data_IF_191831715617
#
_entry.id   IF_191831715617
#
_cell.length_a   1.000
_cell.length_b   1.000
_cell.length_c   1.000
_cell.angle_alpha   90.00
_cell.angle_beta   90.00
_cell.angle_gamma   90.00
#
_symmetry.space_group_name_H-M   'P 1'
#
loop_
_entity.id
_entity.type
_entity.pdbx_description
1 polymer ?
#
# COMPACT_ATOMS: atom_id res chain seq x y z
N UNK A 1 10.03 -42.07 21.68
CA UNK A 1 11.70 -42.53 21.91
C UNK A 1 11.74 -41.17 20.75
N UNK A 2 12.84 -40.93 21.18
CA UNK A 2 14.12 -39.76 20.79
C UNK A 2 13.55 -38.57 20.21
N UNK A 3 14.27 -37.78 21.25
CA UNK A 3 14.75 -36.73 20.82
C UNK A 3 15.63 -36.64 19.86
N UNK A 4 16.15 -35.64 18.77
CA UNK A 4 17.32 -35.51 17.68
C UNK A 4 18.33 -34.38 18.79
N UNK A 5 19.61 -34.52 19.35
CA UNK A 5 20.51 -33.86 19.64
C UNK A 5 21.26 -32.47 18.73
N UNK A 6 21.10 -31.29 19.49
CA UNK A 6 21.85 -30.02 18.80
C UNK A 6 23.18 -29.91 19.07
N UNK A 7 24.52 -30.76 18.31
CA UNK A 7 25.54 -30.78 18.88
C UNK A 7 26.37 -29.04 18.45
N UNK A 8 26.95 -28.28 19.43
CA UNK A 8 27.59 -27.10 18.92
C UNK A 8 28.95 -27.43 18.74
N UNK A 9 29.45 -26.79 17.81
CA UNK A 9 31.30 -27.24 17.18
C UNK A 9 31.47 -25.74 18.08
N UNK A 10 32.34 -25.98 19.24
CA UNK A 10 33.54 -25.05 19.84
C UNK A 10 34.48 -25.15 19.21
N UNK A 11 35.04 -24.07 18.37
CA UNK A 11 36.40 -23.86 17.65
C UNK A 11 37.52 -23.17 19.19
N UNK A 12 38.57 -24.10 19.25
CA UNK A 12 39.04 -23.65 20.06
C UNK A 12 40.63 -22.84 19.69
N UNK A 13 40.53 -21.58 20.24
CA UNK A 13 41.83 -20.56 19.87
C UNK A 13 43.37 -21.44 20.15
N UNK A 14 44.05 -21.42 20.02
CA UNK A 14 45.45 -21.35 19.96
C UNK A 14 46.23 -20.37 20.11
N UNK A 15 46.93 -19.64 20.72
CA UNK A 15 48.24 -18.39 20.97
C UNK A 15 49.18 -18.84 20.16
N UNK A 16 49.80 -18.32 19.57
CA UNK A 16 51.20 -17.70 18.61
C UNK A 16 51.83 -16.68 19.09
N UNK A 17 53.12 -16.78 20.16
CA UNK A 17 53.84 -15.63 20.21
C UNK A 17 54.84 -15.75 19.64
N UNK A 18 55.77 -14.35 19.07
CA UNK A 18 56.99 -14.22 18.72
C UNK A 18 57.79 -14.54 18.10
N UNK A 19 58.18 -13.80 17.10
CA UNK A 19 59.55 -13.37 16.50
C UNK A 19 59.89 -12.08 15.76
N UNK A 20 60.70 -11.21 16.35
CA UNK A 20 61.37 -10.22 15.37
C UNK A 20 62.64 -10.63 14.68
N UNK A 21 62.36 -10.46 13.60
CA UNK A 21 63.89 -10.45 12.70
C UNK A 21 63.98 -9.13 11.79
N UNK A 22 64.51 -8.71 12.36
CA UNK A 22 65.33 -7.51 11.06
C UNK A 22 66.04 -7.97 9.99
N UNK A 23 65.88 -7.65 8.54
CA UNK A 23 67.05 -7.82 7.78
C UNK A 23 66.95 -6.18 6.63
N UNK A 24 67.75 -5.78 6.56
CA UNK A 24 67.96 -4.50 5.47
C UNK A 24 67.94 -5.14 4.12
N UNK A 25 67.50 -4.97 3.03
CA UNK A 25 68.12 -5.04 1.63
C UNK A 25 67.40 -4.03 0.98
N UNK A 26 68.56 -2.94 0.60
CA UNK A 26 68.74 -2.12 0.02
C UNK A 26 68.26 -2.23 -1.90
N UNK A 27 67.30 -2.57 -2.54
CA UNK A 27 67.17 -2.30 -4.15
C UNK A 27 66.85 -0.95 -4.33
N UNK A 28 67.70 -0.65 -5.24
CA UNK A 28 67.90 0.97 -6.05
C UNK A 28 66.66 1.11 -7.24
N UNK A 29 65.46 0.85 -7.40
CA UNK A 29 65.01 0.83 -8.54
C UNK A 29 64.69 1.89 -8.54
N UNK A 30 64.97 2.93 -9.75
CA UNK A 30 64.36 4.40 -10.43
C UNK A 30 63.00 4.17 -10.54
N UNK A 31 62.00 4.25 -9.77
CA UNK A 31 60.37 4.38 -9.50
C UNK A 31 60.51 5.82 -10.63
N UNK A 32 60.00 5.93 -11.68
CA UNK A 32 59.21 7.05 -12.44
C UNK A 32 57.91 7.53 -11.59
N UNK A 33 58.09 8.47 -10.91
CA UNK A 33 56.57 9.38 -10.48
C UNK A 33 55.84 9.25 -11.88
N UNK A 34 55.59 8.36 -12.52
CA UNK A 34 54.29 8.78 -12.83
C UNK A 34 52.90 9.50 -11.67
N UNK A 35 53.23 11.07 -12.00
CA UNK A 35 51.75 11.82 -11.22
C UNK A 35 50.39 12.05 -12.06
N UNK A 36 49.64 10.20 -11.58
CA UNK A 36 48.50 10.13 -12.32
C UNK A 36 47.93 11.11 -11.03
N UNK A 37 47.58 12.52 -12.16
CA UNK A 37 46.72 13.11 -11.43
C UNK A 37 45.21 12.26 -11.36
N UNK A 38 44.89 12.03 -10.28
CA UNK A 38 43.05 10.97 -10.86
C UNK A 38 42.12 12.50 -11.05
N UNK A 39 41.90 12.77 -12.45
CA UNK A 39 41.03 13.21 -12.35
C UNK A 39 39.80 12.76 -12.48
N UNK A 40 39.65 12.66 -11.00
CA UNK A 40 37.87 12.34 -10.61
C UNK A 40 37.04 13.16 -11.22
N UNK A 41 37.11 13.64 -12.21
CA UNK A 41 35.53 14.28 -12.18
C UNK A 41 34.68 13.44 -11.87
N UNK A 42 34.35 13.76 -10.37
CA UNK A 42 32.69 13.52 -9.81
C UNK A 42 31.95 14.16 -10.61
N UNK A 43 31.41 13.30 -11.42
CA UNK A 43 30.10 13.87 -11.60
C UNK A 43 29.09 13.74 -10.13
N UNK A 44 28.85 15.27 -10.05
CA UNK A 44 28.10 15.77 -8.69
C UNK A 44 26.90 16.07 -9.38
N UNK A 45 25.81 14.81 -10.25
CA UNK A 45 24.73 14.94 -10.58
C UNK A 45 24.31 14.10 -9.32
N UNK A 46 23.93 14.17 -7.80
CA UNK A 46 23.27 14.25 -7.30
C UNK A 46 22.21 14.49 -7.86
N UNK A 47 21.37 13.07 -7.58
CA UNK A 47 19.77 13.41 -8.09
C UNK A 47 18.92 14.57 -7.09
N UNK A 48 18.68 15.69 -8.15
CA UNK A 48 17.71 16.37 -7.66
C UNK A 48 16.31 16.02 -7.06
N UNK A 49 15.99 15.82 -5.90
CA UNK A 49 14.78 15.56 -5.34
C UNK A 49 13.78 17.01 -5.26
N UNK A 50 12.75 16.69 -6.08
CA UNK A 50 11.20 17.47 -5.58
C UNK A 50 10.69 17.64 -4.24
N UNK A 51 10.66 18.78 -4.07
CA UNK A 51 10.45 19.17 -2.43
C UNK A 51 8.83 19.49 -2.22
N UNK A 52 8.22 18.16 -2.41
CA UNK A 52 6.48 17.88 -2.54
C UNK A 52 6.99 17.31 -0.71
N UNK A 53 5.35 16.99 -0.63
CA UNK A 53 4.75 16.68 1.12
C UNK A 53 3.84 16.24 0.78
N UNK A 54 3.27 15.84 2.20
CA UNK A 54 2.53 15.26 2.23
C UNK A 54 0.69 15.93 1.43
N UNK A 55 0.63 16.94 1.60
CA UNK A 55 -0.03 17.69 1.04
C UNK A 55 -0.16 17.70 -0.62
N UNK A 56 1.04 17.49 -1.37
CA UNK A 56 0.91 17.36 -3.08
C UNK A 56 0.44 15.94 -3.09
N UNK A 57 0.21 15.00 -2.38
CA UNK A 57 -0.27 13.55 -2.41
C UNK A 57 -1.65 13.25 -1.79
N UNK A 58 -2.34 14.59 -1.63
CA UNK A 58 -3.16 14.45 -0.75
C UNK A 58 -4.53 13.61 -1.62
N UNK A 59 -5.45 12.84 -1.72
CA UNK A 59 -6.70 12.47 -2.20
C UNK A 59 -7.75 12.25 -0.90
N UNK A 60 -9.04 12.23 -1.55
CA UNK A 60 -10.00 12.22 -1.19
C UNK A 60 -10.06 10.85 -0.38
N UNK A 61 -11.40 10.44 -0.08
CA UNK A 61 -11.82 9.23 0.78
C UNK A 61 -11.17 9.62 2.16
N UNK A 62 -11.38 8.08 3.00
CA UNK A 62 -11.07 7.83 4.12
C UNK A 62 -9.95 7.82 4.35
N UNK A 63 -9.55 8.99 5.24
CA UNK A 63 -8.35 9.61 5.92
C UNK A 63 -7.68 9.04 6.92
N UNK A 64 -5.78 8.90 7.02
CA UNK A 64 -5.27 8.67 8.38
C UNK A 64 -6.15 9.06 9.61
N UNK A 65 -5.72 7.90 10.54
CA UNK A 65 -6.37 8.45 12.26
C UNK A 65 -5.36 8.23 12.76
N UNK A 66 -4.27 8.70 13.47
CA UNK A 66 -3.32 8.63 14.46
C UNK A 66 -3.31 8.00 15.38
N UNK A 67 -4.73 8.80 15.62
CA UNK A 67 -5.47 8.60 17.45
C UNK A 67 -5.97 7.11 17.82
N UNK A 68 -6.53 6.47 16.56
CA UNK A 68 -7.10 5.19 16.67
C UNK A 68 -8.67 5.70 17.50
N UNK A 69 -8.84 7.27 17.37
CA UNK A 69 -10.18 7.49 18.09
C UNK A 69 -11.47 7.60 17.04
N UNK A 70 -11.89 7.35 16.11
CA UNK A 70 -12.44 7.55 14.84
C UNK A 70 -12.63 6.00 14.10
N UNK A 71 -11.26 5.64 13.88
CA UNK A 71 -11.11 4.23 12.77
C UNK A 71 -10.59 3.52 13.87
N UNK A 72 -12.06 2.14 14.11
CA UNK A 72 -11.22 0.81 14.71
C UNK A 72 -10.03 0.47 13.53
N UNK A 73 -9.11 0.25 14.20
CA UNK A 73 -8.01 -0.53 13.91
C UNK A 73 -8.30 -1.45 12.74
N UNK A 74 -7.22 -1.48 11.67
CA UNK A 74 -7.59 -2.97 10.77
C UNK A 74 -6.78 -3.89 11.42
N UNK A 75 -7.63 -5.43 11.48
CA UNK A 75 -6.86 -6.32 12.24
C UNK A 75 -5.88 -6.91 11.31
N UNK A 76 -5.35 -7.80 11.41
CA UNK A 76 -4.31 -8.62 11.07
C UNK A 76 -4.41 -9.82 10.21
N UNK A 77 -4.32 -10.36 9.49
CA UNK A 77 -4.60 -11.54 8.60
C UNK A 77 -5.13 -12.88 9.75
N UNK A 78 -4.09 -12.77 10.40
CA UNK A 78 -3.33 -13.92 11.31
C UNK A 78 -5.13 -14.20 12.10
N UNK A 79 -5.78 -13.39 12.26
CA UNK A 79 -7.18 -13.53 13.37
C UNK A 79 -8.01 -13.66 12.16
N UNK A 80 -8.18 -13.88 11.15
CA UNK A 80 -9.11 -14.41 9.87
C UNK A 80 -8.22 -16.30 9.66
N UNK A 81 -7.40 -16.52 10.00
CA UNK A 81 -6.74 -18.01 9.55
C UNK A 81 -7.27 -18.38 10.70
N UNK A 82 -7.44 -18.41 11.67
CA UNK A 82 -7.86 -19.16 12.41
C UNK A 82 -9.36 -19.96 12.19
N UNK A 83 -10.09 -19.47 11.02
CA UNK A 83 -10.99 -20.25 10.94
C UNK A 83 -11.36 -20.11 9.61
N UNK A 84 -10.33 -19.45 8.84
CA UNK A 84 -10.69 -19.10 7.72
C UNK A 84 -9.50 -19.74 6.33
N UNK A 85 -8.94 -20.67 6.79
CA UNK A 85 -8.10 -21.63 6.56
C UNK A 85 -8.12 -23.30 6.83
N UNK A 86 -7.05 -23.61 6.16
CA UNK A 86 -6.96 -25.27 5.77
C UNK A 86 -8.61 -25.98 5.52
N UNK A 87 -9.76 -25.44 5.65
CA UNK A 87 -10.82 -26.31 5.69
C UNK A 87 -10.87 -26.86 4.07
N UNK A 88 -10.73 -25.98 3.58
CA UNK A 88 -10.62 -26.22 1.71
C UNK A 88 -9.09 -25.82 0.35
N UNK A 89 -8.41 -26.58 0.16
CA UNK A 89 -7.14 -25.49 -0.47
C UNK A 89 -7.53 -24.54 -1.78
N UNK A 90 -8.94 -24.97 -2.39
CA UNK A 90 -9.52 -23.90 -3.17
C UNK A 90 -10.60 -22.88 -2.85
N UNK A 91 -10.84 -23.21 -2.21
CA UNK A 91 -12.38 -22.20 -1.41
C UNK A 91 -12.00 -21.44 -0.17
N UNK A 92 -10.52 -21.62 0.73
CA UNK A 92 -10.51 -21.38 2.08
C UNK A 92 -9.53 -19.84 1.88
N UNK A 93 -9.77 -19.16 2.51
CA UNK A 93 -10.21 -17.33 1.93
C UNK A 93 -8.46 -17.37 1.71
N UNK A 94 -7.97 -17.62 3.40
CA UNK A 94 -7.01 -17.50 3.43
C UNK A 94 -5.83 -17.74 2.85
N UNK A 95 -6.02 -19.41 2.98
CA UNK A 95 -4.97 -20.24 1.71
C UNK A 95 -4.94 -19.66 0.44
N UNK A 96 -6.15 -19.02 -0.24
CA UNK A 96 -5.71 -18.55 -1.68
C UNK A 96 -5.36 -16.99 -1.73
N UNK A 97 -5.93 -16.31 -0.61
CA UNK A 97 -5.33 -15.08 -0.16
C UNK A 97 -3.41 -14.51 0.10
N UNK A 98 -3.07 -15.46 1.14
CA UNK A 98 -1.54 -15.48 1.65
C UNK A 98 -0.61 -15.39 0.15
N UNK A 99 -0.59 -16.20 -0.62
CA UNK A 99 -0.43 -16.43 -2.35
C UNK A 99 0.07 -15.39 -3.17
N UNK A 100 -1.09 -14.67 -2.93
CA UNK A 100 -1.51 -13.66 -4.04
C UNK A 100 -0.68 -12.47 -3.87
N UNK A 101 -1.25 -11.45 -5.16
CA UNK A 101 -0.45 -10.19 -5.00
C UNK A 101 -0.97 -9.19 -3.90
N UNK A 102 -2.36 -9.28 -3.88
CA UNK A 102 -2.90 -8.62 -2.58
C UNK A 102 -1.89 -8.72 -1.45
N UNK A 103 -1.77 -9.96 -0.41
CA UNK A 103 -1.28 -10.31 0.36
C UNK A 103 0.49 -10.13 0.50
N UNK A 104 0.91 -10.14 -0.83
CA UNK A 104 2.45 -9.74 -0.91
C UNK A 104 2.44 -8.01 -1.18
N UNK A 105 1.51 -7.36 -1.51
CA UNK A 105 1.33 -5.64 -2.23
C UNK A 105 2.59 -4.57 -1.21
N UNK A 106 3.01 -5.02 -0.13
CA UNK A 106 3.50 -4.58 1.02
C UNK A 106 4.67 -5.28 1.50
N UNK A 107 4.75 -6.48 1.06
CA UNK A 107 6.02 -7.24 0.61
C UNK A 107 7.20 -7.34 -0.52
N UNK A 108 6.41 -7.05 -1.44
CA UNK A 108 7.33 -7.53 -2.79
C UNK A 108 8.38 -6.22 -3.06
N UNK A 109 9.61 -7.15 -3.10
CA UNK A 109 10.61 -6.20 -2.96
C UNK A 109 11.02 -5.21 -4.18
N UNK A 110 10.33 -5.38 -5.19
CA UNK A 110 10.49 -4.52 -6.32
C UNK A 110 9.47 -3.07 -6.12
N UNK A 111 8.13 -3.86 -4.84
CA UNK A 111 7.39 -2.19 -5.04
C UNK A 111 8.36 -1.86 -4.19
N UNK A 112 9.16 -2.12 -3.37
CA UNK A 112 9.43 -1.69 -1.87
C UNK A 112 10.64 -0.90 -2.19
N UNK A 113 11.51 -1.29 -3.53
CA UNK A 113 12.58 -0.62 -4.05
C UNK A 113 11.77 0.15 -4.91
N UNK A 114 10.86 0.56 -5.41
CA UNK A 114 10.01 1.66 -6.29
C UNK A 114 9.24 2.69 -5.54
N UNK A 115 9.27 2.53 -4.23
CA UNK A 115 8.90 3.20 -2.98
C UNK A 115 9.83 4.01 -2.83
N UNK A 116 11.39 3.77 -2.55
CA UNK A 116 12.92 4.26 -2.04
C UNK A 116 12.82 4.87 -3.48
N UNK A 117 13.05 4.72 -4.55
CA UNK A 117 13.42 5.21 -5.86
C UNK A 117 11.72 6.64 -6.35
N UNK A 118 11.08 6.54 -5.82
CA UNK A 118 9.92 7.86 -5.74
C UNK A 118 10.38 8.87 -4.67
N UNK A 119 10.72 8.01 -3.07
CA UNK A 119 11.17 9.24 -2.14
C UNK A 119 12.27 9.39 -2.62
N UNK A 120 13.12 9.31 -3.35
CA UNK A 120 14.58 9.70 -3.71
C UNK A 120 14.37 10.96 -4.97
N UNK A 121 12.94 10.37 -5.83
CA UNK A 121 12.43 11.47 -6.58
C UNK A 121 11.74 12.56 -6.23
N UNK A 122 11.00 12.39 -5.36
CA UNK A 122 9.89 13.18 -4.43
C UNK A 122 9.63 12.57 -3.55
N UNK A 123 9.92 14.15 -2.60
CA UNK A 123 9.76 13.76 -0.79
C UNK A 123 8.38 13.31 -0.82
N UNK A 124 8.33 12.52 0.34
CA UNK A 124 7.09 11.62 0.84
C UNK A 124 5.96 10.93 -0.15
N UNK A 125 6.87 11.12 -1.39
CA UNK A 125 5.82 10.24 -2.47
C UNK A 125 5.18 9.12 -2.00
N UNK A 126 6.09 8.24 -1.68
CA UNK A 126 5.91 6.66 -0.89
C UNK A 126 4.71 6.57 -0.37
N UNK A 127 4.42 7.45 0.76
CA UNK A 127 2.72 7.52 1.10
C UNK A 127 1.76 6.99 -0.01
N UNK A 128 1.92 8.10 -1.05
CA UNK A 128 0.87 7.39 -1.93
C UNK A 128 1.26 6.00 -2.38
N UNK A 129 2.01 5.96 -2.60
CA UNK A 129 2.26 4.48 -2.98
C UNK A 129 1.95 3.49 -1.72
N UNK A 130 1.98 3.52 -0.39
CA UNK A 130 1.89 2.56 0.33
C UNK A 130 0.05 2.59 0.88
N UNK A 131 -0.52 4.26 0.66
CA UNK A 131 -2.01 3.94 0.81
C UNK A 131 -3.16 2.86 0.12
N UNK A 132 -2.56 2.59 -1.45
CA UNK A 132 -2.98 1.28 -2.06
C UNK A 132 -2.04 -0.37 -1.15
N UNK A 133 -0.96 -0.19 -1.07
CA UNK A 133 -0.37 -1.77 -0.80
C UNK A 133 -0.21 -1.94 0.52
N UNK A 134 -0.19 -1.43 1.63
CA UNK A 134 -0.35 -1.32 2.94
C UNK A 134 -1.18 -0.35 3.55
N UNK A 135 -2.53 -0.28 3.12
CA UNK A 135 -3.94 0.40 3.62
C UNK A 135 -4.02 0.46 4.98
N UNK A 136 -3.71 -0.54 5.84
CA UNK A 136 -3.24 -0.72 7.00
C UNK A 136 -2.72 0.38 8.21
N UNK A 137 -1.39 0.31 7.03
CA UNK A 137 -0.37 1.57 7.99
C UNK A 137 -0.29 2.99 7.29
N UNK A 138 -1.04 2.77 6.02
CA UNK A 138 -1.63 4.52 5.90
C UNK A 138 -2.86 5.19 6.85
N UNK A 139 -4.18 3.74 6.93
CA UNK A 139 -5.07 4.38 7.74
C UNK A 139 -4.87 4.49 9.27
N UNK A 140 -3.94 4.03 9.97
CA UNK A 140 -3.67 4.21 11.49
C UNK A 140 -2.62 5.29 11.52
N UNK A 141 -1.81 6.03 10.41
CA UNK A 141 -1.21 7.04 9.99
C UNK A 141 0.16 7.08 10.42
N UNK A 142 0.89 5.48 10.57
CA UNK A 142 2.37 4.83 10.89
C UNK A 142 3.30 5.26 9.30
N UNK A 143 2.71 5.19 8.25
CA UNK A 143 3.38 5.43 7.05
C UNK A 143 3.30 6.89 6.88
N UNK A 144 3.01 7.88 7.51
CA UNK A 144 2.88 9.12 7.19
C UNK A 144 4.62 9.69 7.07
N UNK A 145 5.24 8.91 7.50
CA UNK A 145 6.81 9.42 6.89
C UNK A 145 7.17 9.12 5.36
N UNK A 146 6.21 8.11 4.51
CA UNK A 146 5.81 7.46 3.22
C UNK A 146 7.20 6.16 2.99
N UNK A 147 8.01 5.95 4.19
CA UNK A 147 9.09 5.16 3.91
C UNK A 147 8.64 3.94 4.14
N UNK A 148 9.13 2.54 3.34
CA UNK A 148 9.11 1.21 3.74
C UNK A 148 9.65 1.15 4.79
N UNK A 149 10.39 1.69 5.79
CA UNK A 149 10.71 1.21 7.13
C UNK A 149 10.10 1.23 7.62
N UNK A 150 8.72 2.17 7.90
CA UNK A 150 7.76 2.42 8.64
C UNK A 150 6.85 1.12 9.00
N UNK A 151 6.66 0.32 8.19
CA UNK A 151 6.23 -0.78 8.43
C UNK A 151 6.17 -1.61 8.97
N UNK A 152 5.11 -2.14 10.03
CA UNK A 152 4.72 -2.65 11.15
C UNK A 152 4.75 -4.42 10.57
N UNK A 153 4.93 -5.47 11.38
CA UNK A 153 4.91 -6.96 10.66
C UNK A 153 3.39 -7.00 9.99
N UNK A 154 2.47 -6.59 10.59
CA UNK A 154 0.90 -6.72 10.63
C UNK A 154 0.81 -5.96 9.18
N UNK A 155 1.78 -4.58 9.23
CA UNK A 155 1.46 -3.74 7.77
C UNK A 155 1.72 -4.91 6.36
N UNK A 156 2.67 -5.69 6.41
CA UNK A 156 3.06 -6.72 5.34
C UNK A 156 2.12 -7.56 5.20
N UNK A 157 0.88 -7.91 5.58
CA UNK A 157 -0.09 -8.38 5.45
C UNK A 157 -1.14 -7.34 4.20
N UNK A 158 -0.67 -6.09 4.12
CA UNK A 158 -0.76 -5.26 2.61
C UNK A 158 -2.08 -5.50 2.67
N UNK A 159 -3.24 -5.40 1.39
CA UNK A 159 -4.58 -5.82 1.07
C UNK A 159 -5.31 -6.94 1.74
N UNK A 160 -5.48 -6.80 2.99
CA UNK A 160 -5.54 -7.96 3.93
C UNK A 160 -7.44 -8.53 3.54
N UNK A 161 -8.16 -9.33 4.63
CA UNK A 161 -9.27 -9.47 4.57
C UNK A 161 -9.89 -8.63 5.52
N UNK A 162 -9.57 -7.89 6.73
CA UNK A 162 -10.24 -6.58 7.52
C UNK A 162 -10.25 -5.45 6.71
N UNK A 163 -9.08 -5.13 5.56
CA UNK A 163 -9.44 -4.17 5.37
C UNK A 163 -10.68 -4.68 3.72
N UNK A 164 -10.40 -5.56 3.21
CA UNK A 164 -10.91 -5.76 2.06
C UNK A 164 -12.64 -5.58 2.45
N UNK A 165 -13.26 -6.39 3.42
CA UNK A 165 -14.09 -6.54 3.88
C UNK A 165 -15.12 -5.51 4.87
N UNK A 166 -13.81 -4.50 5.05
CA UNK A 166 -14.71 -3.31 5.48
C UNK A 166 -14.84 -1.83 4.19
N UNK A 167 -14.32 -2.09 3.45
CA UNK A 167 -14.66 -1.05 1.92
C UNK A 167 -15.83 -0.54 1.88
N UNK A 168 -16.57 0.22 1.89
CA UNK A 168 -18.05 1.16 1.51
C UNK A 168 -17.85 1.48 0.35
N UNK A 169 -18.75 1.16 -0.36
CA UNK A 169 -19.25 1.52 -1.74
C UNK A 169 -19.00 2.84 -1.57
N UNK A 170 -17.96 4.14 -2.58
CA UNK A 170 -18.46 5.41 -2.71
C UNK A 170 -18.72 5.93 -3.27
N UNK A 171 -20.03 5.48 -4.12
CA UNK A 171 -21.18 5.84 -4.74
C UNK A 171 -22.68 4.91 -5.00
N UNK A 172 -23.16 5.27 -3.82
CA UNK A 172 -24.21 4.51 -3.48
C UNK A 172 -25.07 5.04 -4.97
N UNK A 173 -25.46 3.90 -5.60
CA UNK A 173 -26.79 3.33 -6.68
C UNK A 173 -27.45 2.41 -6.04
N UNK A 174 -29.07 3.62 -6.69
CA UNK A 174 -30.34 1.91 -6.29
C UNK A 174 -30.26 1.34 -7.94
N UNK A 175 -29.93 1.82 -8.82
CA UNK A 175 -29.87 1.34 -10.33
C UNK A 175 -29.48 0.49 -10.17
N UNK A 176 -29.74 -0.80 -11.52
CA UNK A 176 -29.01 -1.88 -11.47
C UNK A 176 -27.76 -1.49 -12.69
N UNK A 177 -26.68 -0.60 -12.03
CA UNK A 177 -25.98 -0.28 -12.62
C UNK A 177 -24.94 -1.05 -12.26
N UNK A 178 -23.44 -0.72 -12.75
CA UNK A 178 -22.32 -1.89 -12.40
C UNK A 178 -21.99 -0.95 -10.88
N UNK A 179 -22.60 -0.87 -10.51
CA UNK A 179 -22.58 0.18 -8.64
C UNK A 179 -23.19 -0.24 -8.08
N UNK A 180 -24.86 -0.46 -8.59
CA UNK A 180 -25.75 -0.38 -8.31
C UNK A 180 -26.26 -1.99 -6.77
N UNK A 181 -26.65 -1.20 -6.06
CA UNK A 181 -27.06 -2.38 -4.73
C UNK A 181 -29.04 -2.65 -5.66
N UNK A 182 -29.40 -3.70 -5.02
CA UNK A 182 -30.96 -4.47 -5.68
C UNK A 182 -31.53 -3.11 -5.03
N UNK A 183 -32.67 -2.99 -5.92
CA UNK A 183 -33.37 -2.03 -5.14
C UNK A 183 -34.38 -1.64 -4.00
N UNK A 184 -33.94 -3.17 -3.20
CA UNK A 184 -34.87 -3.40 -2.21
C UNK A 184 -33.55 -4.02 -0.76
N UNK A 185 -32.01 -3.62 -1.09
CA UNK A 185 -31.33 -3.42 -0.18
C UNK A 185 -31.45 -2.44 0.82
N UNK A 186 -31.23 -3.10 1.94
CA UNK A 186 -30.32 -2.21 3.31
C UNK A 186 -29.19 -1.69 2.43
N UNK A 187 -29.09 -0.49 2.62
CA UNK A 187 -27.87 0.26 2.77
C UNK A 187 -27.12 0.32 4.17
N UNK A 188 -28.20 0.28 5.00
CA UNK A 188 -27.23 0.86 6.65
C UNK A 188 -26.22 0.02 6.65
N UNK A 189 -24.85 0.49 7.56
CA UNK A 189 -24.19 2.16 7.50
C UNK A 189 -23.92 2.60 6.67
N UNK A 190 -23.65 2.34 5.66
CA UNK A 190 -23.10 2.96 4.39
C UNK A 190 -23.53 4.68 3.93
N UNK A 191 -24.37 5.24 3.70
CA UNK A 191 -25.00 6.43 4.16
C UNK A 191 -24.38 6.95 4.91
N UNK A 192 -24.78 6.67 6.11
CA UNK A 192 -24.52 7.80 7.54
C UNK A 192 -22.51 7.59 7.53
N UNK A 193 -21.84 6.91 6.82
CA UNK A 193 -20.83 6.75 6.87
C UNK A 193 -19.68 7.90 5.59
N UNK A 194 -20.71 7.56 4.17
CA UNK A 194 -20.64 8.53 3.21
C UNK A 194 -21.09 10.21 3.81
N UNK A 195 -22.00 10.33 4.41
CA UNK A 195 -22.50 11.62 4.71
C UNK A 195 -21.58 12.69 5.18
N UNK A 196 -20.73 11.21 6.84
CA UNK A 196 -19.60 11.96 7.61
C UNK A 196 -18.56 12.66 6.44
N UNK A 197 -18.17 11.60 5.61
CA UNK A 197 -16.95 12.11 4.60
C UNK A 197 -17.49 13.58 3.62
N UNK A 198 -19.10 13.64 3.28
CA UNK A 198 -19.48 15.02 2.88
C UNK A 198 -19.02 15.93 3.62
N UNK A 199 -19.36 16.38 5.08
CA UNK A 199 -19.39 16.88 5.88
C UNK A 199 -18.03 17.09 5.97
N UNK A 200 -17.21 16.30 5.91
CA UNK A 200 -15.37 16.43 6.48
C UNK A 200 -14.76 17.18 4.58
N UNK A 201 -15.78 16.92 3.12
CA UNK A 201 -15.21 17.46 2.66
C UNK A 201 -14.14 16.61 1.90
N UNK A 202 -14.31 14.99 2.50
CA UNK A 202 -13.34 14.04 1.70
C UNK A 202 -14.13 13.07 0.98
N UNK A 203 -14.97 13.40 0.53
CA UNK A 203 -15.89 12.26 0.03
C UNK A 203 -15.29 11.77 -1.89
N UNK A 204 -15.13 10.71 -1.54
CA UNK A 204 -14.35 10.41 -3.44
C UNK A 204 -15.41 10.70 -4.42
N UNK A 205 -14.78 11.47 -5.61
CA UNK A 205 -15.32 11.69 -6.83
C UNK A 205 -15.31 10.14 -7.50
N UNK A 206 -16.55 9.50 -7.84
CA UNK A 206 -16.63 8.59 -8.78
C UNK A 206 -16.26 7.34 -7.74
N UNK A 207 -15.62 6.16 -8.70
CA UNK A 207 -15.81 4.72 -7.69
C UNK A 207 -14.30 4.83 -6.64
N UNK A 208 -13.99 5.66 -6.76
CA UNK A 208 -12.65 5.83 -5.75
C UNK A 208 -11.17 5.63 -5.78
N UNK A 209 -11.06 5.64 -7.14
CA UNK A 209 -10.23 5.45 -7.79
C UNK A 209 -9.34 6.55 -7.07
N UNK A 210 -7.44 5.70 -7.55
CA UNK A 210 -6.66 6.68 -7.29
C UNK A 210 -6.17 6.69 -5.48
N UNK A 211 -6.99 5.61 -4.66
CA UNK A 211 -6.83 4.75 -3.85
C UNK A 211 -7.59 5.69 -2.86
N UNK A 212 -9.00 6.39 -3.17
CA UNK A 212 -9.83 7.12 -2.57
C UNK A 212 -10.78 6.23 -2.30
N UNK A 213 -10.48 5.21 -1.79
CA UNK A 213 -11.23 4.19 -0.89
C UNK A 213 -12.17 4.90 0.06
N UNK A 214 -13.34 4.26 0.59
CA UNK A 214 -14.13 4.47 1.78
C UNK A 214 -14.04 3.12 2.92
N UNK A 215 -13.70 3.47 4.22
CA UNK A 215 -13.42 2.23 5.09
C UNK A 215 -14.60 2.85 6.15
N UNK A 216 -15.35 1.95 6.56
CA UNK A 216 -16.14 2.03 7.47
C UNK A 216 -15.44 1.82 8.88
N UNK A 217 -15.66 3.29 9.59
CA UNK A 217 -15.03 3.63 10.72
C UNK A 217 -15.44 2.36 11.79
N UNK A 218 -16.59 1.99 12.00
CA UNK A 218 -16.40 0.76 13.08
C UNK A 218 -16.16 -1.01 12.21
N UNK A 219 -16.01 -1.87 12.69
CA UNK A 219 -15.53 -2.90 12.67
C UNK A 219 -17.06 -3.45 12.03
N UNK A 220 -17.38 -3.08 11.52
CA UNK A 220 -18.60 -3.76 10.09
C UNK A 220 -18.23 -4.36 8.31
N UNK A 221 -18.36 -5.87 8.58
CA UNK A 221 -17.44 -6.31 7.76
C UNK A 221 -18.65 -6.97 6.38
N UNK A 222 -17.89 -6.58 5.27
CA UNK A 222 -19.13 -6.73 3.67
C UNK A 222 -18.67 -7.58 3.08
N UNK A 223 -19.88 -8.34 2.28
CA UNK A 223 -19.48 -9.23 1.44
C UNK A 223 -20.68 -9.78 0.87
N UNK A 224 -20.24 -10.70 -0.11
CA UNK A 224 -21.38 -10.92 -1.47
C UNK A 224 -22.87 -11.89 -1.12
N UNK A 225 -22.36 -12.18 0.14
CA UNK A 225 -23.30 -12.50 0.78
C UNK A 225 -24.32 -12.51 2.09
N UNK A 226 -25.91 -12.55 1.38
CA UNK A 226 -26.83 -12.06 2.63
C UNK A 226 -27.59 -12.72 3.61
N UNK A 227 -26.99 -13.98 3.20
CA UNK A 227 -27.55 -15.64 4.29
C UNK A 227 -25.89 -15.75 5.36
N UNK A 228 -25.57 -15.35 5.55
CA UNK A 228 -25.14 -15.77 6.55
C UNK A 228 -25.29 -16.65 8.04
N UNK A 229 -25.67 -18.19 7.82
CA UNK A 229 -26.45 -18.38 9.22
C UNK A 229 -25.76 -18.27 10.17
N UNK A 230 -24.88 -18.29 10.34
CA UNK A 230 -24.39 -17.55 12.29
C UNK A 230 -22.96 -16.63 12.11
N UNK A 231 -22.80 -15.63 12.48
CA UNK A 231 -22.04 -14.84 13.05
C UNK A 231 -20.87 -15.37 13.89
N UNK A 232 -19.53 -15.43 13.61
CA UNK A 232 -18.86 -16.19 14.45
C UNK A 232 -17.68 -14.86 14.79
N UNK A 233 -17.37 -13.78 13.79
CA UNK A 233 -17.10 -12.61 14.31
C UNK A 233 -16.68 -11.58 15.81
N UNK A 234 -17.73 -12.31 16.76
CA UNK A 234 -18.13 -11.46 17.63
C UNK A 234 -19.39 -10.55 17.54
N UNK A 235 -18.81 -9.54 17.51
CA UNK A 235 -19.70 -8.20 17.54
C UNK A 235 -19.55 -7.27 16.15
N UNK A 236 -19.38 -7.71 15.56
CA UNK A 236 -18.47 -7.36 13.98
C UNK A 236 -20.39 -7.55 13.57
N UNK A 237 -20.70 -6.28 12.74
CA UNK A 237 -21.96 -6.15 11.91
C UNK A 237 -21.43 -7.25 10.50
N UNK A 238 -22.08 -7.80 10.15
CA UNK A 238 -21.96 -8.42 8.72
C UNK A 238 -22.89 -8.09 7.83
N UNK A 239 -22.72 -7.42 7.06
CA UNK A 239 -23.70 -6.43 5.77
C UNK A 239 -23.40 -7.03 4.15
N UNK A 240 -24.24 -7.14 3.45
CA UNK A 240 -24.24 -7.76 2.07
C UNK A 240 -23.68 -5.95 1.43
N UNK A 241 -23.09 -6.58 0.45
CA UNK A 241 -22.55 -5.79 -0.58
C UNK A 241 -22.11 -6.40 -1.79
N UNK A 242 -22.92 -5.63 -2.75
CA UNK A 242 -22.61 -6.33 -4.21
C UNK A 242 -20.68 -5.62 -4.69
N UNK A 243 -20.51 -4.15 -4.22
CA UNK A 243 -19.33 -4.05 -4.33
C UNK A 243 -18.21 -5.28 -4.31
N UNK A 244 -18.51 -6.18 -3.25
CA UNK A 244 -17.27 -7.30 -3.06
C UNK A 244 -17.61 -8.71 -3.72
N UNK A 245 -18.53 -8.30 -4.74
CA UNK A 245 -18.62 -9.70 -6.38
C UNK A 245 -18.31 -8.80 -7.30
N UNK A 246 -17.78 -7.44 -7.17
CA UNK A 246 -17.87 -6.44 -8.92
C UNK A 246 -16.27 -6.37 -8.89
N UNK A 247 -15.67 -5.79 -10.23
CA UNK A 247 -14.31 -5.60 -10.54
C UNK A 247 -14.17 -3.99 -10.07
N UNK A 248 -15.30 -3.04 -9.79
CA UNK A 248 -15.10 -1.80 -9.35
C UNK A 248 -14.53 -2.15 -8.08
N UNK A 249 -14.27 -2.72 -7.12
CA UNK A 249 -13.50 -2.61 -5.91
C UNK A 249 -12.29 -2.84 -6.24
N UNK A 250 -11.97 -2.77 -7.06
CA UNK A 250 -10.49 -3.25 -7.56
C UNK A 250 -9.85 -1.49 -8.25
N UNK A 251 -10.86 -0.72 -8.79
CA UNK A 251 -10.94 1.03 -8.94
C UNK A 251 -10.36 1.55 -8.23
N UNK A 252 -10.32 1.38 -7.06
CA UNK A 252 -9.46 1.74 -5.96
C UNK A 252 -8.11 2.18 -6.00
N UNK A 253 -7.59 1.04 -6.26
CA UNK A 253 -5.85 0.64 -6.50
C UNK A 253 -5.40 0.84 -7.53
N UNK A 254 -6.05 0.24 -9.13
CA UNK A 254 -6.18 -0.26 -10.26
C UNK A 254 -6.62 1.10 -11.15
N UNK A 255 -6.87 2.30 -10.69
CA UNK A 255 -7.20 3.80 -12.00
C UNK A 255 -6.18 4.13 -10.59
N UNK A 256 -4.93 4.78 -11.25
CA UNK A 256 -4.27 5.53 -10.74
C UNK A 256 -3.98 6.79 -11.66
N UNK A 257 -3.47 8.25 -10.80
CA UNK A 257 -3.64 9.67 -11.38
C UNK A 257 -2.74 9.76 -9.94
N UNK A 258 -1.54 10.48 -11.19
CA UNK A 258 -0.52 11.44 -10.33
C UNK A 258 -1.09 12.80 -9.72
N UNK A 259 -1.35 13.36 -8.86
CA UNK A 259 -1.79 14.47 -8.12
C UNK A 259 -1.18 16.06 -8.30
N UNK A 260 -0.01 15.59 -8.77
CA UNK A 260 0.99 16.81 -8.67
C UNK A 260 1.31 17.07 -10.02
N UNK A 261 0.63 16.68 -10.96
CA UNK A 261 0.41 16.97 -12.28
C UNK A 261 -0.83 17.14 -12.84
N UNK A 262 -1.69 18.72 -13.34
CA UNK A 262 -2.70 18.59 -13.51
C UNK A 262 -2.83 18.98 -14.88
N UNK A 263 -4.00 18.46 -15.82
CA UNK A 263 -4.71 18.35 -17.25
C UNK A 263 -4.72 19.72 -17.57
N UNK A 264 -4.16 20.32 -18.39
CA UNK A 264 -4.55 21.60 -19.41
C UNK A 264 -4.63 21.58 -20.52
N UNK A 265 -6.10 21.03 -21.26
CA UNK A 265 -6.60 21.06 -22.55
C UNK A 265 -5.84 19.61 -22.88
N UNK A 266 -4.96 19.10 -23.73
CA UNK A 266 -4.19 18.10 -24.40
C UNK A 266 -3.17 18.03 -23.46
N UNK A 267 -2.34 18.72 -22.93
CA UNK A 267 -1.16 19.05 -22.37
C UNK A 267 -1.37 18.76 -20.85
N UNK A 268 -0.38 18.24 -20.03
CA UNK A 268 0.06 17.88 -18.51
C UNK A 268 0.96 18.94 -18.23
N UNK A 269 1.12 19.79 -16.73
CA UNK A 269 1.57 19.96 -15.79
C UNK A 269 2.00 20.49 -14.43
N UNK A 270 3.22 20.43 -13.84
CA UNK A 270 3.12 20.19 -12.96
C UNK A 270 2.21 21.50 -11.78
N UNK A 271 2.20 21.36 -10.84
CA UNK A 271 0.78 22.09 -10.09
C UNK A 271 2.33 22.65 -9.02
N UNK A 272 1.59 24.06 -8.46
CA UNK A 272 2.52 24.46 -7.56
C UNK A 272 2.31 23.10 -5.90
N UNK A 273 3.77 23.17 -5.42
CA UNK A 273 4.19 22.56 -4.51
C UNK A 273 3.37 22.73 -3.25
N UNK A 274 3.38 21.65 -2.03
CA UNK A 274 3.17 21.82 -1.00
C UNK A 274 0.73 22.41 -0.69
N UNK A 275 0.61 22.10 -1.43
CA UNK A 275 -0.98 21.71 -1.55
C UNK A 275 -1.35 21.02 -2.56
N UNK A 276 -3.19 20.38 -2.26
CA UNK A 276 -3.47 19.51 -2.87
C UNK A 276 -3.74 19.71 -4.22
N UNK A 277 -4.21 18.87 -5.12
CA UNK A 277 -4.73 18.86 -6.66
C UNK A 277 -5.49 20.03 -6.42
N UNK A 278 -5.44 21.03 -7.34
CA UNK A 278 -6.70 22.65 -7.17
C UNK A 278 -8.05 21.25 -7.66
N UNK A 279 -9.06 20.61 -7.91
CA UNK A 279 -9.75 19.87 -8.32
C UNK A 279 -10.14 18.78 -7.65
N UNK A 280 -8.96 18.06 -6.88
CA UNK A 280 -8.67 16.64 -6.13
C UNK A 280 -9.19 15.82 -7.13
N UNK A 281 -9.79 16.06 -8.60
CA UNK A 281 -10.55 15.09 -9.26
C UNK A 281 -9.29 14.26 -9.90
N UNK A 282 -9.70 12.29 -9.97
CA UNK A 282 -8.39 12.16 -10.35
C UNK A 282 -8.56 12.36 -12.13
N UNK A 283 -10.05 12.84 -12.60
CA UNK A 283 -9.79 12.57 -14.19
C UNK A 283 -9.25 14.23 -14.93
N UNK A 284 -8.65 14.85 -13.97
CA UNK A 284 -8.20 16.42 -13.87
C UNK A 284 -6.36 15.92 -13.74
N UNK A 285 -6.23 14.62 -13.41
CA UNK A 285 -5.10 14.81 -12.93
C UNK A 285 -4.13 13.42 -14.25
N UNK A 286 -2.81 13.74 -13.95
CA UNK A 286 -2.11 12.71 -15.17
C UNK A 286 -2.31 11.23 -14.91
N UNK A 287 -2.59 10.83 -16.48
CA UNK A 287 -2.99 8.94 -15.93
C UNK A 287 -1.41 7.96 -15.29
N UNK A 288 -1.18 7.62 -14.67
CA UNK A 288 -0.17 7.13 -14.33
C UNK A 288 -0.64 5.75 -14.87
N UNK A 289 -1.90 5.22 -14.25
CA UNK A 289 -2.18 3.47 -15.11
C UNK A 289 -3.67 3.87 -14.98
N UNK A 290 -4.32 3.28 -16.09
CA UNK A 290 -5.45 2.73 -16.14
C UNK A 290 -6.37 1.37 -16.35
N UNK A 291 -5.34 0.46 -16.27
CA UNK A 291 -5.86 -0.87 -16.01
C UNK A 291 -7.24 -1.32 -15.54
N UNK A 292 -7.84 -0.73 -14.68
CA UNK A 292 -9.43 -0.95 -14.32
C UNK A 292 -10.25 -0.31 -15.25
N UNK A 293 -9.75 0.66 -15.43
CA UNK A 293 -10.76 1.50 -16.86
C UNK A 293 -10.70 0.62 -17.96
N UNK A 294 -9.15 0.34 -18.18
CA UNK A 294 -9.14 -0.25 -19.60
C UNK A 294 -9.95 -2.06 -19.74
N UNK A 295 -9.43 -2.50 -18.48
CA UNK A 295 -10.53 -3.56 -17.91
C UNK A 295 -12.06 -3.80 -18.43
N UNK A 296 -12.71 -2.68 -17.96
CA UNK A 296 -13.88 -2.12 -17.93
C UNK A 296 -14.40 -1.96 -19.46
N UNK A 297 -13.55 -1.04 -20.38
CA UNK A 297 -13.90 -0.95 -21.54
C UNK A 297 -13.46 -2.23 -22.50
N UNK A 298 -13.01 -3.44 -22.30
CA UNK A 298 -12.54 -4.22 -22.58
C UNK A 298 -13.75 -5.50 -22.70
N UNK A 299 -13.72 -6.83 -23.47
CA UNK A 299 -14.47 -7.87 -23.32
C UNK A 299 -14.43 -8.77 -22.22
N UNK A 300 -13.96 -8.70 -21.37
CA UNK A 300 -13.70 -9.33 -20.36
C UNK A 300 -14.38 -8.53 -19.04
N UNK A 301 -15.06 -7.54 -19.36
CA UNK A 301 -15.57 -6.93 -18.70
C UNK A 301 -17.25 -7.42 -18.38
N UNK A 302 -17.62 -8.18 -19.51
CA UNK A 302 -18.91 -8.61 -19.78
C UNK A 302 -19.54 -9.75 -19.53
#
# INVERSE_FOLDING_TARGET
>A
MRAGDCARNQLSHTPRSMMRQSSLSVALGTALAAVLVPVAMGFQGGQTQIPTTSADFFFKGTQPDPTGTTIHSIYPAVNCQYCHAEYNAATAPFDSWIGSMMAQSARDPVWQAAVTIANQDAANSGEFCIRCHSPQSFLSGTSAGGEVGDLTVDDLDGINCNFCHRLVDPQLSTTDDAQGYPSNADLTPDPEILAQLVAAGTHPVGAGTSSQFVISPSDVRRGPYANVPQNFHGNAELVFSPLHNKGEACASCHDVSNPIVNKQGSSYVPNALGAAHPTGNPADMFPEHRTYSEWKMSQFAS
#
